data_IF_267278256368
#
_entry.id   IF_267278256368
#
_cell.length_a   1.000
_cell.length_b   1.000
_cell.length_c   1.000
_cell.angle_alpha   90.00
_cell.angle_beta   90.00
_cell.angle_gamma   90.00
#
_symmetry.space_group_name_H-M   'P 1'
#
loop_
_entity.id
_entity.type
_entity.pdbx_description
1 polymer ?
#
# COMPACT_ATOMS: atom_id res chain seq x y z
N UNK A 1 -10.68 -17.62 -3.09
CA UNK A 1 -10.18 -16.75 -2.69
C UNK A 1 -8.44 -16.22 -2.34
N UNK A 2 -8.22 -14.69 -3.02
CA UNK A 2 -7.11 -14.35 -3.68
C UNK A 2 -6.61 -13.50 -2.51
N UNK A 3 -5.65 -13.64 -1.67
CA UNK A 3 -4.40 -12.67 -1.09
C UNK A 3 -4.93 -11.26 -1.15
N UNK A 4 -5.41 -10.62 -2.20
CA UNK A 4 -6.16 -9.11 -2.11
C UNK A 4 -7.92 -9.49 -1.88
N UNK A 5 -8.30 -10.55 -2.14
CA UNK A 5 -9.91 -10.64 -1.42
C UNK A 5 -9.60 -10.60 -0.11
N UNK A 6 -8.66 -11.56 0.65
CA UNK A 6 -8.30 -11.87 1.82
C UNK A 6 -7.80 -10.39 2.58
N UNK A 7 -7.50 -9.60 2.58
CA UNK A 7 -6.94 -8.14 2.85
C UNK A 7 -7.96 -7.19 2.55
N UNK A 8 -8.59 -7.56 2.23
CA UNK A 8 -9.98 -6.62 1.90
C UNK A 8 -11.19 -6.91 2.76
N UNK A 9 -11.19 -8.22 2.90
CA UNK A 9 -12.03 -9.03 3.98
C UNK A 9 -11.59 -8.37 5.68
N UNK A 10 -10.07 -8.42 5.60
CA UNK A 10 -9.84 -8.82 7.07
C UNK A 10 -9.95 -6.86 7.56
N UNK A 11 -9.82 -6.05 6.25
CA UNK A 11 -9.94 -4.61 6.62
C UNK A 11 -11.78 -4.40 7.11
N UNK A 12 -12.56 -5.01 5.98
CA UNK A 12 -14.08 -4.55 6.73
C UNK A 12 -14.21 -5.30 8.16
N UNK A 13 -13.42 -6.43 8.13
CA UNK A 13 -14.06 -7.02 9.53
C UNK A 13 -13.46 -6.29 10.67
N UNK A 14 -11.95 -5.97 10.62
CA UNK A 14 -11.77 -5.06 11.46
C UNK A 14 -12.60 -3.60 11.83
N UNK A 15 -13.35 -2.92 10.67
CA UNK A 15 -13.95 -1.80 10.40
C UNK A 15 -15.21 -2.35 11.45
N UNK A 16 -15.61 -2.96 10.65
CA UNK A 16 -17.25 -3.12 11.83
C UNK A 16 -17.13 -3.59 13.23
N UNK A 17 -16.07 -4.63 13.32
CA UNK A 17 -16.08 -4.46 14.85
C UNK A 17 -15.51 -3.43 15.15
N UNK A 18 -14.86 -2.04 14.85
CA UNK A 18 -14.88 -1.05 15.61
C UNK A 18 -13.15 -0.78 15.68
N UNK A 19 -12.25 -1.87 15.25
CA UNK A 19 -10.87 -2.55 16.25
C UNK A 19 -10.38 -0.86 15.79
N UNK A 20 -9.28 -0.24 16.00
CA UNK A 20 -8.87 0.83 15.84
C UNK A 20 -7.93 0.96 15.16
N UNK A 21 -7.94 1.42 13.90
CA UNK A 21 -6.46 1.37 12.73
C UNK A 21 -6.45 2.94 11.77
N UNK A 22 -5.44 3.54 12.09
CA UNK A 22 -4.92 4.94 11.02
C UNK A 22 -4.67 4.69 9.71
N UNK A 23 -3.85 3.14 9.60
CA UNK A 23 -3.91 3.39 8.15
C UNK A 23 -3.77 1.53 7.55
N UNK A 24 -3.73 1.43 6.07
CA UNK A 24 -3.53 -0.02 5.95
C UNK A 24 -2.18 0.17 5.31
N UNK A 25 -1.38 -1.08 5.34
CA UNK A 25 0.14 -1.51 4.63
C UNK A 25 -0.72 -2.39 3.87
N UNK A 26 0.39 -2.46 2.41
CA UNK A 26 -0.31 -3.84 1.96
C UNK A 26 1.49 -4.75 0.76
N UNK A 27 2.15 -5.29 0.50
CA UNK A 27 2.85 -5.60 -0.40
C UNK A 27 2.56 -5.98 -2.02
N UNK A 28 3.59 -6.02 -2.44
CA UNK A 28 3.08 -5.79 -4.00
C UNK A 28 2.27 -6.50 -4.74
N UNK A 29 1.83 -8.22 -4.12
CA UNK A 29 0.92 -9.15 -4.53
C UNK A 29 -0.38 -8.57 -4.01
N UNK A 30 -0.66 -7.57 -2.98
CA UNK A 30 -2.10 -6.72 -2.69
C UNK A 30 -2.15 -5.83 -3.22
N UNK A 31 -1.08 -5.01 -3.34
CA UNK A 31 -0.89 -3.50 -3.79
C UNK A 31 -1.15 -3.72 -5.45
N UNK A 32 -1.46 -4.37 -6.36
CA UNK A 32 -1.45 -4.56 -7.61
C UNK A 32 -2.77 -4.59 -7.96
N UNK A 33 -3.70 -5.06 -6.68
CA UNK A 33 -5.49 -5.04 -6.63
C UNK A 33 -6.00 -3.48 -6.97
N UNK A 34 -6.35 -3.03 -7.86
CA UNK A 34 -6.56 -1.48 -7.78
C UNK A 34 -7.83 -1.67 -7.19
N UNK A 35 -9.08 -2.74 -7.10
CA UNK A 35 -10.33 -2.51 -6.10
C UNK A 35 -9.79 -2.64 -5.05
N UNK A 36 -8.32 -2.63 -4.14
CA UNK A 36 -8.51 -2.63 -3.07
C UNK A 36 -8.10 -1.21 -2.83
N UNK A 37 -7.30 -0.66 -3.63
CA UNK A 37 -6.89 0.60 -3.93
C UNK A 37 -7.93 1.40 -3.70
N UNK A 38 -8.74 1.32 -4.59
CA UNK A 38 -10.26 2.05 -4.47
C UNK A 38 -10.92 1.64 -3.57
N UNK A 39 -11.24 0.97 -2.90
CA UNK A 39 -12.17 1.04 -1.85
C UNK A 39 -11.31 1.91 -0.91
N UNK A 40 -10.06 1.42 -0.80
CA UNK A 40 -9.43 2.64 0.99
C UNK A 40 -9.60 4.02 0.55
N UNK A 41 -9.71 4.23 -1.13
CA UNK A 41 -9.70 5.95 -1.35
C UNK A 41 -10.85 6.30 -1.04
N UNK A 42 -12.25 5.84 -1.82
CA UNK A 42 -13.84 5.88 -1.32
C UNK A 42 -13.82 5.94 0.12
N UNK A 43 -12.92 5.03 0.97
CA UNK A 43 -13.10 5.58 2.26
C UNK A 43 -12.72 6.62 3.04
N UNK A 44 -11.62 6.77 2.35
CA UNK A 44 -10.80 7.75 2.73
C UNK A 44 -9.84 7.17 4.16
N UNK A 45 -9.21 6.12 4.27
CA UNK A 45 -8.73 5.43 4.67
C UNK A 45 -6.77 5.29 4.07
N UNK A 46 -6.52 6.04 4.50
CA UNK A 46 -4.85 5.85 4.13
C UNK A 46 -4.42 5.00 4.01
N UNK A 47 -3.48 4.92 3.05
CA UNK A 47 -2.55 3.71 2.90
C UNK A 47 -1.42 3.83 2.44
N UNK A 48 0.06 2.64 2.95
CA UNK A 48 0.70 2.53 1.86
C UNK A 48 0.73 1.53 1.18
N UNK A 49 1.28 0.79 0.08
CA UNK A 49 1.39 -0.25 -0.85
C UNK A 49 2.14 0.00 -1.70
N UNK A 50 2.55 -1.54 -1.89
CA UNK A 50 3.70 -1.67 -2.88
C UNK A 50 3.11 -1.79 -4.78
N UNK A 51 3.82 -1.20 -5.22
CA UNK A 51 2.49 -1.66 -6.92
C UNK A 51 3.85 -2.00 -7.79
N UNK A 52 3.52 -2.33 -9.10
CA UNK A 52 4.61 -2.29 -10.10
C UNK A 52 5.22 -0.81 -10.44
N UNK A 53 6.61 -0.64 -10.91
CA UNK A 53 7.29 -0.02 -11.32
C UNK A 53 6.38 0.85 -12.73
N UNK A 54 5.87 -0.11 -13.13
CA UNK A 54 4.80 0.45 -14.68
C UNK A 54 3.35 0.90 -14.24
N UNK A 55 3.13 0.56 -12.87
CA UNK A 55 1.81 1.05 -12.60
C UNK A 55 1.66 2.28 -13.12
N UNK A 56 0.29 2.22 -13.80
CA UNK A 56 -0.33 3.91 -14.38
C UNK A 56 -0.92 4.41 -13.08
N UNK A 57 -0.85 5.70 -12.43
CA UNK A 57 -1.23 5.99 -10.97
C UNK A 57 -1.32 7.26 -11.16
N UNK A 58 -2.61 8.47 -11.05
CA UNK A 58 -2.97 9.58 -11.05
C UNK A 58 -3.02 10.15 -9.80
N UNK A 59 -2.38 11.33 -9.90
CA UNK A 59 -2.15 12.22 -8.33
C UNK A 59 -2.69 13.78 -8.42
N UNK A 60 -2.50 13.81 -7.50
CA UNK A 60 -3.12 15.46 -6.98
C UNK A 60 -1.36 16.73 -7.58
N UNK A 61 -0.25 15.78 -7.75
CA UNK A 61 0.80 16.31 -8.84
C UNK A 61 1.04 16.21 -9.78
N UNK A 62 0.65 15.13 -10.49
CA UNK A 62 0.36 14.79 -12.04
C UNK A 62 -0.50 14.27 -12.63
N UNK A 63 -0.50 14.39 -13.43
CA UNK A 63 -1.36 14.04 -14.65
C UNK A 63 -1.22 11.69 -14.58
N UNK A 64 -1.69 11.83 -15.19
CA UNK A 64 -1.70 9.75 -15.73
C UNK A 64 -0.55 9.96 -16.29
N UNK A 65 0.87 8.93 -15.24
CA UNK A 65 1.85 8.31 -15.09
C UNK A 65 2.16 7.37 -14.81
N UNK A 66 3.74 6.65 -15.04
CA UNK A 66 3.89 5.58 -14.59
C UNK A 66 4.64 5.74 -13.49
N UNK A 67 4.63 4.82 -12.04
CA UNK A 67 4.99 4.92 -10.93
C UNK A 67 6.61 5.35 -10.85
N UNK A 68 7.60 4.74 -11.77
CA UNK A 68 8.71 5.12 -11.65
C UNK A 68 8.86 6.48 -12.11
N UNK A 69 8.65 6.87 -13.13
CA UNK A 69 8.18 8.32 -13.90
C UNK A 69 7.96 9.82 -12.56
N UNK A 70 6.96 9.27 -11.98
CA UNK A 70 6.64 9.81 -10.72
C UNK A 70 7.77 9.90 -9.67
N UNK A 71 7.79 8.62 -9.06
CA UNK A 71 8.87 8.47 -7.95
C UNK A 71 10.22 9.27 -8.64
N UNK A 72 10.92 9.41 -9.90
CA UNK A 72 11.96 9.87 -9.91
C UNK A 72 11.94 11.70 -9.63
N UNK A 73 11.47 12.24 -9.66
CA UNK A 73 10.76 13.67 -9.16
C UNK A 73 10.23 13.80 -7.29
N UNK A 74 10.51 12.76 -7.00
CA UNK A 74 10.46 12.75 -5.14
C UNK A 74 11.48 12.83 -4.79
N UNK A 75 12.33 13.57 -3.45
CA UNK A 75 13.48 13.30 -2.73
C UNK A 75 12.84 12.18 -1.63
N UNK A 76 13.29 10.97 -1.90
CA UNK A 76 13.83 9.82 -1.04
C UNK A 76 14.26 10.32 0.56
N UNK A 77 13.38 10.25 1.50
CA UNK A 77 13.73 10.86 2.67
C UNK A 77 13.20 9.40 3.17
N UNK A 78 13.19 8.39 2.86
CA UNK A 78 12.90 7.56 3.86
C UNK A 78 14.16 6.99 4.48
N UNK A 79 14.56 6.06 5.40
CA UNK A 79 15.35 5.24 6.46
C UNK A 79 15.22 4.05 6.78
N UNK A 80 16.06 3.05 6.12
CA UNK A 80 15.61 1.88 6.51
C UNK A 80 15.69 1.66 7.64
N UNK A 81 14.24 1.46 8.07
CA UNK A 81 14.55 0.86 9.63
C UNK A 81 13.95 -0.80 9.86
N UNK A 82 14.96 -1.76 10.25
CA UNK A 82 14.96 -2.93 10.49
C UNK A 82 14.69 -3.49 11.65
N UNK A 83 13.08 -4.62 11.72
CA UNK A 83 12.84 -5.08 13.27
C UNK A 83 13.20 -6.30 13.55
N UNK A 84 15.30 -6.16 13.31
CA UNK A 84 15.93 -7.30 13.68
C UNK A 84 17.09 -7.30 12.39
N UNK A 85 18.15 -8.40 12.92
CA UNK A 85 18.98 -8.23 12.19
C UNK A 85 18.83 -10.09 12.01
N UNK A 86 18.59 -10.56 10.75
CA UNK A 86 19.00 -11.49 10.34
C UNK A 86 20.33 -11.36 10.29
N UNK A 87 20.70 -12.58 11.23
CA UNK A 87 22.02 -12.75 11.69
C UNK A 87 22.69 -13.18 12.55
N UNK A 88 22.11 -13.88 13.84
CA UNK A 88 22.30 -14.31 14.86
C UNK A 88 22.52 -16.12 14.61
N UNK A 89 23.67 -16.44 15.13
CA UNK A 89 24.35 -17.80 15.17
C UNK A 89 23.31 -18.35 16.17
N UNK A 90 21.91 -18.49 16.20
CA UNK A 90 20.85 -19.74 16.47
C UNK A 90 20.07 -20.27 16.08
#
# INVERSE_FOLDING_TARGET
MTKPELGRRMVERCRRAKVPFGWVAADSADGQDRKLRAALQRRRIPYVMAVPVDETVHTHRAPRTCVDAFAAGIPLVFERRSCGAHGGPW
#
